data_IF_006910978846
#
_entry.id   IF_006910978846
#
_cell.length_a   1.000
_cell.length_b   1.000
_cell.length_c   1.000
_cell.angle_alpha   90.00
_cell.angle_beta   90.00
_cell.angle_gamma   90.00
#
_symmetry.space_group_name_H-M   'P 1'
#
loop_
_entity.id
_entity.type
_entity.pdbx_description
1 polymer ?
#
# COMPACT_ATOMS: atom_id res chain seq x y z
N UNK A 1 -55.63 -0.57 29.53
CA UNK A 1 -54.44 -0.84 29.13
C UNK A 1 -53.69 -0.95 30.67
N UNK A 2 -53.43 -2.07 31.32
CA UNK A 2 -52.88 -2.37 32.75
C UNK A 2 -51.25 -2.27 32.20
N UNK A 3 -50.91 -2.37 33.85
CA UNK A 3 -49.36 -2.98 33.80
C UNK A 3 -48.83 -4.38 33.10
N UNK A 4 -49.39 -5.49 33.81
CA UNK A 4 -49.65 -6.27 32.73
C UNK A 4 -49.24 -6.86 31.45
N UNK A 5 -50.60 -5.94 30.55
CA UNK A 5 -49.97 -5.76 29.27
C UNK A 5 -49.38 -5.76 28.79
N UNK A 6 -48.31 -4.13 29.80
CA UNK A 6 -46.82 -3.73 29.29
C UNK A 6 -45.82 -5.21 29.16
N UNK A 7 -45.90 -5.42 30.32
CA UNK A 7 -44.89 -6.54 30.55
C UNK A 7 -44.95 -7.88 29.61
N UNK A 8 -45.59 -7.83 29.14
CA UNK A 8 -46.45 -9.51 28.63
C UNK A 8 -45.69 -9.28 27.03
N UNK A 9 -45.98 -7.60 26.65
CA UNK A 9 -46.07 -6.85 25.27
C UNK A 9 -44.40 -7.18 24.66
N UNK A 10 -43.42 -6.70 26.01
CA UNK A 10 -42.23 -6.79 26.76
C UNK A 10 -41.63 -8.00 26.55
N UNK A 11 -41.69 -8.76 27.24
CA UNK A 11 -41.63 -9.86 26.76
C UNK A 11 -41.52 -10.85 25.83
N UNK A 12 -42.56 -10.62 25.00
CA UNK A 12 -43.20 -11.32 23.63
C UNK A 12 -42.07 -10.88 21.92
N UNK A 13 -42.08 -9.36 23.15
CA UNK A 13 -40.95 -8.77 21.63
C UNK A 13 -39.87 -8.97 22.08
N UNK A 14 -38.96 -9.61 23.18
CA UNK A 14 -37.75 -10.06 23.57
C UNK A 14 -37.61 -11.28 22.83
N UNK A 15 -38.89 -12.54 23.18
CA UNK A 15 -38.57 -13.49 22.41
C UNK A 15 -38.47 -13.73 21.03
N UNK A 16 -39.15 -12.57 20.30
CA UNK A 16 -39.38 -12.19 19.02
C UNK A 16 -37.85 -12.10 18.63
N UNK A 17 -36.61 -11.84 18.96
CA UNK A 17 -35.68 -11.31 19.17
C UNK A 17 -34.84 -12.35 19.10
N UNK A 18 -34.90 -13.24 19.48
CA UNK A 18 -33.49 -14.51 19.80
C UNK A 18 -33.75 -15.62 19.52
N UNK A 19 -34.76 -15.17 17.82
CA UNK A 19 -34.85 -16.12 16.64
C UNK A 19 -33.13 -16.22 16.00
N UNK A 20 -32.36 -17.51 16.43
CA UNK A 20 -31.15 -17.48 15.91
C UNK A 20 -31.37 -17.58 14.62
N UNK A 21 -30.30 -16.61 14.26
CA UNK A 21 -29.95 -16.32 12.65
C UNK A 21 -29.17 -17.46 12.66
N UNK A 22 -28.66 -18.65 11.56
CA UNK A 22 -28.13 -19.97 11.02
C UNK A 22 -26.86 -18.63 11.14
N UNK A 23 -25.72 -19.20 11.25
CA UNK A 23 -24.47 -18.50 11.00
C UNK A 23 -24.53 -18.80 9.52
N UNK A 24 -24.16 -17.56 8.22
CA UNK A 24 -23.67 -17.91 7.29
C UNK A 24 -23.00 -19.28 6.76
N UNK A 25 -22.92 -20.35 5.96
CA UNK A 25 -21.48 -21.02 5.86
C UNK A 25 -20.25 -20.34 5.25
N UNK A 26 -18.81 -20.61 6.02
CA UNK A 26 -17.87 -20.10 4.92
C UNK A 26 -17.83 -20.55 3.90
N UNK A 27 -17.43 -19.14 2.93
CA UNK A 27 -17.02 -19.48 1.51
C UNK A 27 -15.65 -20.87 1.39
N UNK A 28 -16.42 -21.93 0.77
CA UNK A 28 -15.43 -23.27 0.13
C UNK A 28 -14.30 -22.65 -0.67
N UNK A 29 -13.41 -22.74 -0.24
CA UNK A 29 -11.84 -21.79 -0.77
C UNK A 29 -11.40 -22.96 -1.55
N UNK A 30 -11.77 -24.82 -1.40
CA UNK A 30 -11.78 -25.47 -1.66
C UNK A 30 -11.45 -26.17 -3.22
N UNK A 31 -11.85 -25.00 -4.08
CA UNK A 31 -12.39 -25.28 -5.36
C UNK A 31 -11.29 -23.96 -6.35
N UNK A 32 -10.77 -23.54 -5.87
CA UNK A 32 -9.68 -22.65 -7.19
C UNK A 32 -8.50 -23.64 -7.32
N UNK A 33 -9.04 -24.55 -8.28
CA UNK A 33 -8.13 -25.50 -9.13
C UNK A 33 -8.10 -24.98 -10.48
N UNK A 34 -7.48 -23.83 -10.48
CA UNK A 34 -7.11 -23.14 -11.80
C UNK A 34 -6.25 -23.76 -12.34
N UNK A 35 -6.16 -24.63 -12.55
CA UNK A 35 -5.10 -25.50 -14.09
C UNK A 35 -4.53 -24.23 -15.01
N UNK A 36 -3.35 -24.54 -15.17
CA UNK A 36 -2.17 -23.91 -15.65
C UNK A 36 -2.63 -23.64 -17.42
N UNK A 37 -2.57 -22.18 -17.55
CA UNK A 37 -2.18 -22.09 -18.97
C UNK A 37 -0.91 -21.28 -19.31
N UNK A 38 0.26 -22.32 -19.78
CA UNK A 38 1.17 -21.34 -20.40
C UNK A 38 0.95 -20.65 -21.17
N UNK A 39 2.06 -19.20 -21.01
CA UNK A 39 0.82 -18.69 -23.07
C UNK A 39 2.92 -18.15 -23.29
N UNK A 40 3.31 -19.13 -24.05
CA UNK A 40 4.86 -19.07 -24.97
C UNK A 40 4.33 -17.67 -26.22
N UNK A 41 4.24 -16.52 -25.53
CA UNK A 41 4.58 -15.13 -26.52
C UNK A 41 6.03 -15.13 -26.70
N UNK A 42 6.23 -15.32 -28.01
CA UNK A 42 7.83 -15.25 -28.65
C UNK A 42 7.79 -13.74 -29.20
N UNK A 43 8.81 -12.90 -28.94
CA UNK A 43 9.09 -11.80 -29.25
C UNK A 43 8.84 -11.24 -30.49
N UNK A 44 8.77 -10.44 -31.57
CA UNK A 44 8.35 -9.68 -32.81
C UNK A 44 9.22 -8.66 -32.44
N UNK A 45 10.69 -8.34 -32.87
CA UNK A 45 11.51 -7.52 -33.66
C UNK A 45 10.38 -6.63 -34.38
N UNK A 46 10.61 -5.30 -34.46
CA UNK A 46 10.67 -4.08 -35.49
C UNK A 46 11.52 -3.03 -35.55
N UNK A 47 12.59 -3.07 -36.34
CA UNK A 47 13.62 -2.27 -36.17
C UNK A 47 12.85 -1.50 -37.51
N UNK A 48 12.98 -0.55 -37.33
CA UNK A 48 12.52 0.92 -37.85
C UNK A 48 14.17 2.20 -37.37
N UNK A 49 14.87 2.08 -38.70
CA UNK A 49 15.80 2.91 -38.66
C UNK A 49 15.08 4.08 -39.89
N UNK A 50 15.56 5.31 -40.14
CA UNK A 50 15.54 5.80 -40.99
C UNK A 50 16.16 7.38 -40.58
N UNK A 51 17.77 7.67 -41.80
CA UNK A 51 18.62 8.34 -41.65
C UNK A 51 18.31 10.05 -42.24
N UNK A 52 18.75 11.23 -41.48
CA UNK A 52 19.26 12.07 -42.32
C UNK A 52 19.20 13.21 -42.12
N UNK A 53 19.73 14.19 -42.00
CA UNK A 53 20.24 15.09 -42.67
C UNK A 53 21.49 16.25 -42.34
N UNK A 54 22.42 16.75 -42.94
CA UNK A 54 23.24 17.79 -42.34
C UNK A 54 23.53 18.65 -43.31
N UNK A 55 23.39 19.98 -42.69
CA UNK A 55 23.73 21.25 -43.38
C UNK A 55 23.63 21.99 -42.34
N UNK A 56 24.52 22.90 -42.03
CA UNK A 56 25.43 24.20 -42.31
C UNK A 56 24.91 25.17 -42.46
N UNK A 57 26.05 25.84 -42.09
CA UNK A 57 25.74 27.35 -41.59
C UNK A 57 26.48 28.04 -40.18
N UNK A 58 27.74 28.15 -40.41
CA UNK A 58 28.82 29.18 -39.54
C UNK A 58 27.85 30.85 -39.89
N UNK A 59 27.65 31.01 -39.00
CA UNK A 59 27.20 32.93 -39.00
C UNK A 59 27.90 33.06 -37.42
N UNK A 60 29.28 34.19 -37.80
CA UNK A 60 29.56 34.60 -36.55
C UNK A 60 28.91 35.97 -36.36
N UNK A 61 28.43 36.77 -35.48
CA UNK A 61 28.24 37.78 -35.48
C UNK A 61 28.42 38.51 -33.76
N UNK A 62 29.20 39.32 -33.79
CA UNK A 62 30.13 40.34 -32.90
C UNK A 62 28.69 41.11 -32.78
N UNK A 63 28.14 41.15 -31.17
CA UNK A 63 27.24 42.88 -31.15
C UNK A 63 27.83 42.72 -30.07
N UNK A 64 28.65 43.68 -29.61
CA UNK A 64 28.96 44.49 -28.71
C UNK A 64 27.77 45.53 -27.89
N UNK A 65 27.08 45.12 -27.09
CA UNK A 65 25.87 46.58 -26.50
C UNK A 65 24.86 46.10 -25.52
N UNK A 66 25.58 46.91 -24.65
CA UNK A 66 24.42 47.55 -23.23
C UNK A 66 24.45 46.31 -22.23
N UNK A 67 24.61 46.24 -21.47
CA UNK A 67 24.21 45.80 -19.73
C UNK A 67 23.45 46.37 -19.41
N UNK A 68 22.06 45.83 -19.71
CA UNK A 68 20.87 46.00 -18.83
C UNK A 68 20.69 44.85 -17.91
N UNK A 69 21.08 44.97 -16.65
CA UNK A 69 20.98 44.40 -15.31
C UNK A 69 19.74 44.41 -14.92
N UNK A 70 18.50 43.36 -15.71
CA UNK A 70 17.55 43.07 -15.26
C UNK A 70 17.42 42.42 -13.93
N UNK A 71 17.26 43.00 -12.69
CA UNK A 71 16.80 41.88 -11.52
C UNK A 71 16.53 40.72 -11.91
N UNK A 72 16.74 39.37 -11.68
CA UNK A 72 16.27 38.38 -12.22
C UNK A 72 15.38 38.44 -10.98
N UNK A 73 13.85 38.06 -11.40
CA UNK A 73 13.19 37.66 -10.45
C UNK A 73 13.29 35.60 -9.78
N UNK A 74 13.83 36.15 -8.38
CA UNK A 74 14.06 34.38 -8.04
C UNK A 74 13.07 33.35 -8.44
N UNK A 75 14.04 32.41 -9.02
CA UNK A 75 13.20 31.17 -10.11
C UNK A 75 12.86 30.48 -8.36
N UNK A 76 11.85 29.91 -8.31
CA UNK A 76 11.23 28.91 -6.88
C UNK A 76 12.52 28.02 -6.33
N UNK A 77 12.77 27.86 -5.55
CA UNK A 77 13.77 27.17 -5.26
C UNK A 77 13.67 25.80 -5.45
N UNK A 78 14.40 24.93 -6.04
CA UNK A 78 14.14 23.20 -5.69
C UNK A 78 13.94 23.15 -4.17
N UNK A 79 12.18 22.62 -4.10
CA UNK A 79 11.62 22.20 -2.84
C UNK A 79 12.46 21.10 -2.53
N UNK A 80 13.73 21.00 -1.94
CA UNK A 80 14.27 19.74 -1.36
C UNK A 80 13.27 18.64 -0.99
N UNK A 81 13.18 17.51 -1.90
CA UNK A 81 12.34 16.30 -1.37
C UNK A 81 12.69 15.90 -0.27
N UNK A 82 11.76 15.51 0.76
CA UNK A 82 12.26 14.44 2.17
C UNK A 82 12.78 13.39 1.29
N UNK A 83 13.94 12.99 1.96
CA UNK A 83 14.53 11.49 1.93
C UNK A 83 13.98 10.52 1.63
N UNK A 84 13.17 9.66 0.55
CA UNK A 84 12.51 8.78 0.60
C UNK A 84 12.86 7.62 1.69
N UNK A 85 11.90 7.20 2.43
CA UNK A 85 12.45 6.22 3.41
C UNK A 85 13.06 4.87 2.82
N UNK A 86 14.15 4.93 3.43
CA UNK A 86 14.74 3.97 2.85
C UNK A 86 14.40 2.10 3.66
N UNK A 87 14.47 0.88 2.82
CA UNK A 87 13.79 -0.04 3.67
C UNK A 87 15.19 -0.31 4.48
N UNK A 88 14.80 -0.69 6.10
CA UNK A 88 15.52 -1.06 6.95
C UNK A 88 16.03 -2.14 6.41
N UNK A 89 17.22 -3.30 7.39
CA UNK A 89 17.71 -4.03 6.67
C UNK A 89 17.04 -5.43 7.37
N UNK A 90 16.52 -4.86 8.25
CA UNK A 90 15.37 -5.70 9.51
C UNK A 90 14.33 -4.82 9.96
N UNK A 91 13.23 -5.76 10.02
CA UNK A 91 12.52 -4.93 10.64
C UNK A 91 12.39 -5.54 12.44
N UNK A 92 12.74 -5.08 13.22
CA UNK A 92 12.44 -5.21 14.46
C UNK A 92 10.84 -5.47 15.35
N UNK A 93 11.19 -6.69 16.28
CA UNK A 93 9.58 -6.54 17.06
C UNK A 93 10.15 -5.87 17.64
N UNK A 94 9.11 -4.51 18.08
CA UNK A 94 8.88 -3.68 19.41
C UNK A 94 7.30 -3.46 19.49
N UNK A 95 7.27 -2.70 21.05
CA UNK A 95 5.87 -2.54 20.95
C UNK A 95 4.94 -1.62 20.35
N UNK A 96 3.85 -2.05 20.07
CA UNK A 96 2.94 -1.10 18.90
C UNK A 96 2.30 0.05 19.66
N UNK A 97 2.15 1.10 18.72
CA UNK A 97 1.81 2.57 19.46
C UNK A 97 0.75 2.20 19.76
N UNK A 98 0.21 2.81 21.00
CA UNK A 98 -0.83 2.68 22.10
C UNK A 98 -1.97 2.66 20.89
N UNK A 99 -1.97 3.58 19.94
CA UNK A 99 -3.11 3.85 19.06
C UNK A 99 -3.83 2.39 17.90
N UNK A 100 -2.50 1.48 17.57
CA UNK A 100 -2.62 0.20 16.91
C UNK A 100 -2.43 -1.22 17.45
N UNK A 101 -2.74 -0.77 19.01
CA UNK A 101 -3.52 -2.24 19.92
C UNK A 101 -4.34 -2.76 19.85
N UNK A 102 -5.51 -2.14 19.29
CA UNK A 102 -6.76 -2.49 19.48
C UNK A 102 -6.90 -3.23 19.03
N UNK A 103 -7.78 -4.68 19.47
CA UNK A 103 -7.66 -6.27 18.89
C UNK A 103 -6.80 -7.24 19.76
N UNK A 104 -5.61 -6.59 19.98
CA UNK A 104 -4.51 -7.14 20.55
C UNK A 104 -4.96 -7.56 22.15
N UNK A 105 -4.55 -9.03 22.58
CA UNK A 105 -4.98 -9.37 23.75
C UNK A 105 -3.81 -8.81 24.83
N UNK A 106 -2.61 -9.11 24.66
CA UNK A 106 -1.95 -8.37 25.31
C UNK A 106 -1.81 -6.94 25.42
N UNK A 107 -1.15 -6.36 26.37
CA UNK A 107 -1.29 -4.48 27.18
C UNK A 107 0.26 -4.09 26.14
N UNK A 108 0.98 -4.90 25.85
CA UNK A 108 1.94 -4.23 25.00
C UNK A 108 2.61 -5.34 23.56
N UNK A 109 1.56 -5.63 23.00
CA UNK A 109 2.45 -6.36 21.95
C UNK A 109 3.44 -5.98 21.30
N UNK A 110 4.24 -7.35 21.18
CA UNK A 110 5.38 -6.98 20.21
C UNK A 110 5.45 -7.35 19.25
N UNK A 111 5.72 -7.01 18.20
CA UNK A 111 5.18 -7.24 16.81
C UNK A 111 6.33 -6.48 16.03
N UNK A 112 7.19 -7.14 14.86
CA UNK A 112 7.67 -6.24 13.79
C UNK A 112 6.51 -5.01 12.72
N UNK A 113 6.66 -4.04 13.08
CA UNK A 113 6.20 -2.63 11.79
C UNK A 113 6.90 -1.94 11.65
N UNK A 114 6.02 -1.58 10.05
CA UNK A 114 6.74 -0.06 10.01
C UNK A 114 5.70 0.94 9.91
N UNK A 115 5.97 2.23 10.62
CA UNK A 115 5.26 3.63 10.71
C UNK A 115 5.55 4.28 9.15
N UNK A 116 3.98 4.63 8.63
CA UNK A 116 4.27 5.65 7.32
C UNK A 116 4.88 7.11 7.93
N UNK A 117 5.05 7.91 7.05
CA UNK A 117 6.63 8.69 7.03
C UNK A 117 6.05 9.97 8.08
N UNK A 118 4.26 9.94 7.62
CA UNK A 118 3.70 11.15 8.80
C UNK A 118 3.01 10.50 9.97
N UNK A 119 3.34 8.87 10.23
CA UNK A 119 2.47 7.95 10.91
C UNK A 119 1.38 8.17 11.18
N UNK A 120 0.59 8.66 10.44
CA UNK A 120 -1.01 7.88 10.09
C UNK A 120 -1.24 6.38 10.11
N UNK A 121 -0.70 6.05 9.43
CA UNK A 121 -0.51 4.61 9.06
C UNK A 121 0.46 3.53 9.70
N UNK A 122 0.43 2.01 10.20
CA UNK A 122 1.09 1.12 10.85
C UNK A 122 0.76 0.31 9.75
N UNK A 123 1.56 -1.05 9.24
CA UNK A 123 1.64 -2.10 8.85
C UNK A 123 2.27 -2.96 9.43
N UNK A 124 1.70 -3.73 10.19
CA UNK A 124 1.85 -4.46 11.69
C UNK A 124 2.11 -5.74 10.64
N UNK A 125 3.62 -6.36 10.65
CA UNK A 125 4.13 -7.57 9.51
C UNK A 125 3.56 -8.96 10.34
N UNK A 126 2.36 -9.72 10.16
CA UNK A 126 2.75 -11.34 10.29
C UNK A 126 3.34 -12.20 9.98
N UNK A 127 3.63 -12.19 8.46
CA UNK A 127 4.58 -12.67 7.75
C UNK A 127 5.56 -12.62 7.73
N UNK A 128 6.56 -11.64 8.68
CA UNK A 128 8.07 -10.98 8.61
C UNK A 128 8.68 -12.75 8.21
N UNK A 129 9.60 -12.18 7.55
CA UNK A 129 10.29 -11.13 6.56
C UNK A 129 9.06 -11.45 5.68
N UNK A 130 8.38 -10.52 4.54
CA UNK A 130 8.00 -10.67 3.22
C UNK A 130 9.36 -11.05 2.43
N UNK A 131 8.81 -12.09 2.17
CA UNK A 131 9.35 -12.51 0.78
C UNK A 131 8.54 -12.33 -0.70
N UNK A 132 9.35 -12.52 -1.86
CA UNK A 132 9.04 -12.82 -3.35
C UNK A 132 10.29 -13.44 -4.04
N UNK A 133 9.35 -14.41 -4.82
CA UNK A 133 8.52 -14.99 -4.53
C UNK A 133 7.82 -15.51 -3.29
N UNK A 134 6.40 -15.17 -3.06
CA UNK A 134 5.93 -16.10 -1.98
C UNK A 134 5.83 -17.21 -1.45
N UNK A 135 6.37 -17.09 0.18
CA UNK A 135 6.79 -19.06 0.49
C UNK A 135 4.93 -19.24 -0.15
N UNK A 136 5.35 -21.08 0.59
CA UNK A 136 4.48 -21.79 -0.06
C UNK A 136 3.48 -21.84 1.13
N UNK A 137 3.80 -21.74 2.48
CA UNK A 137 3.63 -22.35 3.84
C UNK A 137 3.53 -20.68 4.54
N UNK A 138 3.57 -20.07 3.85
CA UNK A 138 3.79 -18.33 4.59
C UNK A 138 3.18 -17.34 3.74
N UNK A 139 2.14 -16.47 3.83
CA UNK A 139 1.39 -15.72 3.55
C UNK A 139 2.79 -14.26 3.89
N UNK A 140 2.20 -13.11 2.65
CA UNK A 140 2.82 -12.30 3.30
C UNK A 140 1.88 -11.23 3.97
N UNK A 141 1.07 -11.28 4.94
CA UNK A 141 0.39 -11.16 5.65
C UNK A 141 0.59 -9.67 6.56
N UNK A 142 0.04 -8.59 6.16
CA UNK A 142 0.42 -7.12 6.62
C UNK A 142 -1.36 -7.03 7.63
N UNK A 143 -1.03 -6.82 8.49
CA UNK A 143 -2.61 -5.51 9.02
C UNK A 143 -2.14 -4.36 9.20
N UNK A 144 -2.69 -3.55 8.20
CA UNK A 144 -2.55 -1.99 8.11
C UNK A 144 -3.52 -1.44 9.33
N UNK A 145 -3.24 -0.67 10.11
CA UNK A 145 -3.76 0.03 11.20
C UNK A 145 -3.27 1.40 10.39
N UNK A 146 -4.88 2.21 10.57
CA UNK A 146 -4.44 3.87 10.61
C UNK A 146 -5.04 4.14 12.12
N UNK A 147 -4.20 5.41 12.24
CA UNK A 147 -4.12 6.25 13.34
C UNK A 147 -5.30 7.27 13.02
N UNK A 148 -5.66 7.64 12.17
CA UNK A 148 -6.97 8.62 11.20
C UNK A 148 -7.97 7.90 11.20
N UNK A 149 -9.17 8.67 11.30
CA UNK A 149 -10.56 8.18 11.07
C UNK A 149 -10.55 8.11 9.54
N UNK A 150 -11.81 6.46 9.51
CA UNK A 150 -11.61 5.94 8.20
C UNK A 150 -13.29 6.39 7.59
N UNK A 151 -13.03 6.04 6.37
CA UNK A 151 -14.82 6.40 6.15
C UNK A 151 -14.96 4.70 5.73
N UNK A 152 -16.07 4.59 6.42
CA UNK A 152 -17.02 3.06 6.12
C UNK A 152 -16.94 2.65 4.62
N UNK A 153 -16.03 1.83 4.42
CA UNK A 153 -16.31 0.77 2.84
C UNK A 153 -15.23 1.48 2.20
N UNK A 154 -14.31 2.47 2.52
CA UNK A 154 -13.22 3.15 1.53
C UNK A 154 -11.81 2.39 1.56
N UNK A 155 -11.29 1.84 0.45
CA UNK A 155 -10.52 1.26 0.64
C UNK A 155 -8.89 1.58 0.42
N UNK A 156 -8.06 1.13 0.99
CA UNK A 156 -6.77 1.15 0.99
C UNK A 156 -6.34 0.80 -0.24
N UNK A 157 -5.82 1.97 -1.35
CA UNK A 157 -5.03 1.80 -2.01
C UNK A 157 -3.55 1.88 -2.28
N UNK A 158 -2.83 1.13 -2.55
CA UNK A 158 -1.22 0.98 -2.43
C UNK A 158 -0.61 1.05 -3.59
N UNK A 159 0.34 2.15 -3.89
CA UNK A 159 1.16 2.09 -5.02
C UNK A 159 2.43 1.43 -4.97
N UNK A 160 2.80 0.72 -4.98
CA UNK A 160 4.61 0.65 -5.14
C UNK A 160 5.47 0.27 -6.00
N UNK A 161 6.49 0.67 -5.71
CA UNK A 161 7.57 1.17 -6.53
C UNK A 161 8.99 0.48 -6.38
N UNK A 162 9.14 -0.71 -6.73
CA UNK A 162 10.37 -0.69 -6.79
C UNK A 162 11.67 0.00 -6.66
N UNK A 163 12.98 0.03 -6.02
CA UNK A 163 13.77 1.01 -5.67
C UNK A 163 14.69 0.84 -6.91
N UNK A 164 15.28 1.71 -7.84
CA UNK A 164 16.66 1.50 -8.52
C UNK A 164 15.70 0.76 -9.46
N UNK A 165 14.76 1.22 -9.88
CA UNK A 165 13.66 0.26 -11.19
C UNK A 165 12.68 0.82 -11.74
N UNK A 166 11.99 0.69 -12.79
CA UNK A 166 10.58 1.78 -13.39
C UNK A 166 9.64 0.18 -12.65
N UNK A 167 9.80 -0.74 -12.39
CA UNK A 167 8.56 -1.64 -11.84
C UNK A 167 7.91 -0.90 -10.73
N UNK A 168 6.25 -0.33 -11.26
CA UNK A 168 5.53 -0.31 -10.59
C UNK A 168 4.18 -1.29 -10.32
N UNK A 169 3.53 -1.27 -9.12
CA UNK A 169 2.27 -2.44 -8.98
C UNK A 169 1.63 -1.92 -8.31
N UNK A 170 0.16 -1.86 -8.38
CA UNK A 170 -0.92 -1.53 -7.30
C UNK A 170 -1.42 -2.67 -6.69
N UNK A 171 -1.91 -2.47 -5.79
CA UNK A 171 -2.63 -3.02 -4.75
C UNK A 171 -3.78 -2.62 -4.06
N UNK A 172 -4.83 -3.58 -3.77
CA UNK A 172 -5.85 -2.68 -3.44
C UNK A 172 -6.43 -3.71 -1.83
N UNK A 173 -6.50 -2.86 -1.08
CA UNK A 173 -7.30 -3.94 0.76
C UNK A 173 -8.63 -3.65 0.44
N UNK A 174 -9.75 -4.53 0.13
CA UNK A 174 -10.83 -3.93 0.28
C UNK A 174 -11.28 -3.73 1.57
N UNK A 175 -12.49 -2.79 1.56
CA UNK A 175 -12.74 -2.64 2.95
C UNK A 175 -12.34 -1.32 3.94
N UNK A 176 -10.80 -1.13 3.62
CA UNK A 176 -9.91 -0.59 4.30
C UNK A 176 -8.29 -0.52 4.83
N UNK A 177 -7.69 -0.09 5.73
CA UNK A 177 -6.66 -0.40 6.36
C UNK A 177 -7.10 -1.41 6.90
N UNK A 178 -6.75 -2.58 6.98
CA UNK A 178 -7.31 -3.71 8.13
C UNK A 178 -6.21 -5.03 7.34
N UNK A 179 -6.62 -6.55 7.47
CA UNK A 179 -5.94 -7.37 7.59
C UNK A 179 -6.10 -7.93 6.22
N UNK A 180 -4.59 -7.72 5.51
CA UNK A 180 -4.19 -8.49 4.28
C UNK A 180 -3.34 -8.92 3.72
N UNK A 181 -3.49 -10.21 2.44
CA UNK A 181 -1.47 -10.57 1.95
C UNK A 181 -1.33 -9.90 1.00
N UNK A 182 -0.30 -9.00 1.27
CA UNK A 182 0.40 -8.48 0.05
C UNK A 182 1.54 -8.91 -0.92
N UNK A 183 1.17 -9.49 -1.97
CA UNK A 183 2.63 -9.83 -2.68
C UNK A 183 3.21 -8.94 -3.84
N UNK A 184 4.50 -8.73 -4.09
CA UNK A 184 5.08 -8.29 -4.59
C UNK A 184 5.97 -8.35 -5.43
N UNK A 185 5.83 -8.80 -7.16
CA UNK A 185 6.75 -9.34 -7.73
C UNK A 185 8.25 -9.91 -7.99
N UNK A 186 8.84 -9.07 -7.29
CA UNK A 186 10.37 -9.07 -7.20
C UNK A 186 10.66 -8.93 -5.65
N UNK A 187 11.95 -9.20 -5.08
CA UNK A 187 12.40 -9.03 -4.11
C UNK A 187 13.35 -7.48 -4.32
N UNK A 188 13.27 -6.88 -2.91
CA UNK A 188 13.92 -5.54 -2.59
C UNK A 188 13.27 -4.67 -1.89
N UNK A 189 13.69 -3.59 -1.89
CA UNK A 189 13.04 -2.30 -1.08
C UNK A 189 11.46 -1.98 -2.42
N UNK A 190 10.62 -1.43 -1.69
CA UNK A 190 9.76 -1.19 -2.37
C UNK A 190 9.13 -0.17 -1.46
N UNK A 191 8.97 1.37 -2.60
CA UNK A 191 8.21 2.40 -1.57
C UNK A 191 6.40 2.35 -1.83
N UNK A 192 5.85 2.31 -0.86
CA UNK A 192 4.63 2.18 -1.15
C UNK A 192 3.65 3.80 -0.93
N UNK A 193 2.97 4.18 -1.62
CA UNK A 193 2.07 5.46 -1.51
C UNK A 193 0.90 4.92 -1.24
N UNK A 194 0.42 4.78 0.10
CA UNK A 194 -0.78 4.50 0.48
C UNK A 194 -1.92 5.96 0.89
N UNK A 195 -3.36 5.63 -0.12
CA UNK A 195 -4.08 6.16 0.16
C UNK A 195 -5.21 5.27 0.61
N UNK A 196 -6.40 6.21 1.57
CA UNK A 196 -7.58 5.58 1.97
C UNK A 196 -7.87 6.88 2.65
N UNK A 197 -9.23 6.83 3.00
CA UNK A 197 -10.04 7.62 3.52
C UNK A 197 -9.54 9.07 3.26
N UNK A 198 -9.54 10.00 1.81
CA UNK A 198 -8.90 10.99 1.85
C UNK A 198 -7.13 11.04 2.25
N UNK A 199 -6.65 10.39 2.83
CA UNK A 199 -5.83 10.40 3.17
C UNK A 199 -4.90 9.43 2.33
N UNK A 200 -3.47 10.09 2.62
CA UNK A 200 -2.16 9.74 2.40
C UNK A 200 -1.41 9.95 2.77
N UNK A 201 -0.18 8.44 2.92
CA UNK A 201 0.98 8.56 3.57
C UNK A 201 1.97 7.32 2.52
N UNK A 202 3.54 7.52 3.19
CA UNK A 202 4.04 6.87 2.20
C UNK A 202 4.94 5.46 3.04
N UNK A 203 5.45 4.34 2.55
CA UNK A 203 5.98 3.99 3.44
C UNK A 203 7.26 2.98 2.79
N UNK A 204 8.04 2.42 3.21
CA UNK A 204 9.35 1.27 2.86
C UNK A 204 9.23 0.32 3.45
N UNK A 205 8.94 -1.14 2.53
CA UNK A 205 8.76 -2.31 2.76
C UNK A 205 9.84 -3.50 1.47
N UNK A 206 10.82 -4.13 2.62
CA UNK A 206 11.80 -4.96 2.22
C UNK A 206 11.03 -6.17 1.79
N UNK A 207 10.85 -6.39 1.05
CA UNK A 207 10.96 -8.32 0.23
C UNK A 207 11.76 -9.10 0.27
N UNK A 208 12.43 -10.00 1.04
CA UNK A 208 13.56 -11.11 0.74
C UNK A 208 13.37 -11.91 -0.08
N UNK A 209 14.41 -12.37 -1.28
CA UNK A 209 14.07 -13.48 -1.98
C UNK A 209 13.75 -14.68 -0.99
N UNK A 210 13.50 -15.79 -1.62
CA UNK A 210 13.80 -17.41 -1.51
C UNK A 210 15.13 -17.58 -1.13
N UNK A 211 15.10 -18.09 -0.12
CA UNK A 211 16.62 -19.06 0.35
C UNK A 211 16.37 -20.60 0.19
#
# INVERSE_FOLDING_TARGET
>A
MTKEDLHERVRSAFQARTAVVPDPEPPDWTTADGRGRSSRFAPLMAAVAVLGVLAGGALISVAVGSDQTRPASPGPAPVSASPVASCAAEVPSRVLPQWARTGFTDAEPRMPYVLGDQGDIAAIIFGYPLAAPPLPDRSNKILWVSRVPLDPGDPLRIEARLDGSGTAVERTVLGGPGPSGIDLPRSGCWHLTLRWSGHTDTMALRYSPQN
#
